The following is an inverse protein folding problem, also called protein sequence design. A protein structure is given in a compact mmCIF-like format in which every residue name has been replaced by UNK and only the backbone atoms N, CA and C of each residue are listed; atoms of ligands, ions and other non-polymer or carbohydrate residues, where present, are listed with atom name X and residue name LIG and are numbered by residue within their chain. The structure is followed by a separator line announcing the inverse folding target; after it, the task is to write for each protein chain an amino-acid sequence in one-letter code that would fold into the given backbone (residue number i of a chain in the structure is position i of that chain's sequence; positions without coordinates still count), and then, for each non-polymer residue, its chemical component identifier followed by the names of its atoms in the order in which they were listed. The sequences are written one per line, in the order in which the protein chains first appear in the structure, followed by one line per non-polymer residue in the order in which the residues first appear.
data_IF_056474743908
#
_entry.id   IF_056474743908
#
_cell.length_a   1.000
_cell.length_b   1.000
_cell.length_c   1.000
_cell.angle_alpha   90.00
_cell.angle_beta   90.00
_cell.angle_gamma   90.00
#
_symmetry.space_group_name_H-M   'P 1'
#
loop_
_entity.id
_entity.type
_entity.pdbx_description
1 polymer ?
#
# COMPACT_ATOMS: atom_id res chain seq x y z
N UNK A 1 -15.26 -12.26 -13.41
CA UNK A 1 -15.45 -10.69 -13.17
C UNK A 1 -14.62 -10.62 -12.21
N UNK A 2 -14.00 -9.31 -11.97
CA UNK A 2 -12.85 -8.86 -11.51
C UNK A 2 -13.63 -8.59 -9.51
N UNK A 3 -12.49 -8.70 -9.10
CA UNK A 3 -13.65 -8.35 -7.39
C UNK A 3 -12.93 -6.57 -7.31
N UNK A 4 -14.53 -5.97 -7.07
CA UNK A 4 -14.33 -4.43 -6.90
C UNK A 4 -13.11 -4.21 -5.77
N UNK A 5 -13.16 -4.88 -4.96
CA UNK A 5 -12.29 -4.56 -3.78
C UNK A 5 -10.94 -4.28 -4.00
N UNK A 6 -10.17 -5.06 -4.94
CA UNK A 6 -8.93 -5.43 -5.54
C UNK A 6 -9.00 -4.35 -6.16
N UNK A 7 -9.84 -3.95 -7.32
CA UNK A 7 -9.98 -2.83 -8.09
C UNK A 7 -9.65 -1.37 -7.43
N UNK A 8 -10.45 -1.16 -6.41
CA UNK A 8 -9.98 0.33 -5.35
C UNK A 8 -9.30 -0.04 -4.55
N UNK A 9 -8.87 -1.07 -3.91
CA UNK A 9 -7.25 -0.22 -2.76
C UNK A 9 -6.09 -0.37 -4.07
N UNK A 10 -6.24 -1.45 -5.26
CA UNK A 10 -4.96 -1.02 -6.09
C UNK A 10 -5.18 0.62 -6.68
N UNK A 11 -6.29 1.41 -6.95
CA UNK A 11 -6.38 2.34 -7.48
C UNK A 11 -5.41 3.29 -6.22
N UNK A 12 -6.02 3.05 -4.85
CA UNK A 12 -6.15 4.09 -3.79
C UNK A 12 -4.39 3.79 -3.46
N UNK A 13 -3.81 2.58 -3.54
CA UNK A 13 -2.60 2.21 -3.46
C UNK A 13 -2.08 3.29 -4.27
N UNK A 14 -1.75 2.90 -5.64
CA UNK A 14 -1.00 4.18 -6.93
C UNK A 14 -1.30 5.42 -6.18
N UNK A 15 -2.35 5.66 -6.09
CA UNK A 15 -2.95 7.51 -5.54
C UNK A 15 -1.92 7.57 -4.55
N UNK A 16 -1.86 7.20 -3.43
CA UNK A 16 -0.85 7.46 -2.50
C UNK A 16 0.65 7.16 -2.72
N UNK A 17 0.79 6.55 -3.67
CA UNK A 17 2.38 6.50 -3.87
C UNK A 17 2.47 7.61 -4.44
N UNK A 18 1.36 7.88 -5.81
CA UNK A 18 1.96 8.78 -6.75
C UNK A 18 2.22 10.41 -5.38
N UNK A 19 1.11 10.97 -4.37
CA UNK A 19 1.67 11.44 -3.37
C UNK A 19 2.87 11.38 -2.88
N UNK A 20 3.02 10.14 -2.57
CA UNK A 20 5.03 10.09 -1.80
C UNK A 20 5.69 10.60 -2.73
N UNK A 21 5.60 10.53 -3.85
CA UNK A 21 6.28 10.40 -5.24
C UNK A 21 6.18 11.58 -5.44
N UNK A 22 5.66 12.62 -5.26
CA UNK A 22 5.33 13.79 -5.82
C UNK A 22 6.82 14.58 -5.55
N UNK A 23 6.82 15.32 -6.61
CA UNK A 23 7.49 16.75 -6.72
C UNK A 23 7.08 18.08 -7.33
N UNK A 24 7.07 19.02 -6.35
CA UNK A 24 8.13 19.15 -5.22
C UNK A 24 7.27 18.31 -4.18
N UNK A 25 8.74 17.25 -2.85
CA UNK A 25 7.90 16.61 -1.78
C UNK A 25 7.06 17.48 -1.29
N UNK A 26 5.71 16.61 -0.61
CA UNK A 26 5.27 16.82 0.32
C UNK A 26 5.53 17.73 1.31
N UNK A 27 5.19 18.50 2.18
CA UNK A 27 5.36 19.35 3.78
C UNK A 27 5.27 17.39 4.75
N UNK A 28 6.33 17.45 5.83
CA UNK A 28 6.93 16.50 6.60
C UNK A 28 5.59 16.05 6.96
N UNK A 29 4.69 16.52 7.74
CA UNK A 29 3.36 16.12 8.18
C UNK A 29 2.61 15.53 7.23
N UNK A 30 2.33 15.95 6.34
CA UNK A 30 1.37 15.47 5.49
C UNK A 30 2.18 13.88 4.52
N UNK A 31 3.28 14.23 4.48
CA UNK A 31 3.97 13.14 3.76
C UNK A 31 3.83 11.90 4.45
N UNK A 32 4.03 12.27 5.68
CA UNK A 32 3.73 11.60 6.97
C UNK A 32 2.49 10.43 7.12
N UNK A 33 1.26 11.13 7.13
CA UNK A 33 -0.25 11.04 7.12
C UNK A 33 -0.35 10.20 5.85
N UNK A 34 0.26 10.31 4.77
CA UNK A 34 0.23 9.86 3.59
C UNK A 34 0.88 8.29 3.27
N UNK A 35 1.85 8.24 4.02
CA UNK A 35 2.69 7.02 4.45
C UNK A 35 1.95 6.36 5.10
N UNK A 36 1.39 6.63 6.24
CA UNK A 36 0.05 6.03 6.95
C UNK A 36 -0.75 5.48 6.27
N UNK A 37 -1.27 6.40 5.47
CA UNK A 37 -2.51 5.75 4.55
C UNK A 37 -1.91 4.66 3.80
N UNK A 38 -1.41 5.03 3.42
CA UNK A 38 -0.21 3.79 2.32
C UNK A 38 -0.59 2.38 3.22
N UNK A 39 0.10 2.43 4.42
CA UNK A 39 0.19 1.21 5.26
C UNK A 39 -1.06 0.54 5.72
N UNK A 40 -1.94 1.56 5.91
CA UNK A 40 -3.20 0.97 6.25
C UNK A 40 -3.90 0.16 4.88
N UNK A 41 -3.72 1.21 3.61
CA UNK A 41 -4.13 0.46 2.36
C UNK A 41 -3.57 -0.91 2.24
N UNK A 42 -2.07 -1.25 2.34
CA UNK A 42 -1.02 -2.70 2.40
C UNK A 42 -2.05 -3.84 3.19
N UNK A 43 -2.75 -3.23 4.42
CA UNK A 43 -2.79 -4.08 4.85
C UNK A 43 -4.62 -4.55 4.84
N UNK A 44 -5.18 -3.56 4.51
CA UNK A 44 -6.57 -4.15 3.85
C UNK A 44 -6.43 -4.59 2.26
N UNK A 45 -5.64 -4.49 1.64
CA UNK A 45 -4.93 -5.31 0.51
C UNK A 45 -5.01 -6.66 1.00
N UNK A 46 -3.94 -7.13 1.65
CA UNK A 46 -3.55 -7.88 2.77
C UNK A 46 -4.63 -8.84 2.62
N UNK A 47 -5.63 -8.50 3.39
CA UNK A 47 -7.04 -8.72 3.64
C UNK A 47 -7.78 -9.69 2.88
N UNK A 48 -7.74 -8.79 2.15
CA UNK A 48 -8.36 -9.06 1.00
C UNK A 48 -8.06 -10.43 -0.17
N UNK A 49 -6.86 -9.93 -0.25
CA UNK A 49 -6.13 -11.48 -0.28
C UNK A 49 -6.00 -12.62 0.09
N UNK A 50 -6.04 -12.72 1.68
CA UNK A 50 -6.20 -13.96 2.17
C UNK A 50 -4.12 -13.85 2.59
N UNK A 51 -3.49 -12.53 3.02
CA UNK A 51 -2.14 -12.66 3.15
C UNK A 51 -2.05 -12.15 4.63
N UNK A 52 -1.57 -13.21 5.07
CA UNK A 52 -1.50 -12.74 7.07
C UNK A 52 -0.68 -11.48 7.36
N UNK A 53 -0.68 -11.12 7.92
CA UNK A 53 -0.18 -10.01 8.41
C UNK A 53 -0.15 -10.30 9.96
N UNK A 54 1.20 -10.24 10.30
CA UNK A 54 1.74 -10.06 11.48
C UNK A 54 0.76 -8.76 12.38
N UNK A 55 0.22 -9.08 13.72
CA UNK A 55 0.01 -8.24 14.38
C UNK A 55 0.97 -6.75 14.91
N UNK A 56 2.22 -6.95 15.11
CA UNK A 56 3.23 -6.22 15.16
C UNK A 56 3.57 -5.00 13.85
N UNK A 57 3.27 -5.86 12.84
CA UNK A 57 3.48 -5.13 11.32
C UNK A 57 2.21 -4.23 11.10
N UNK A 58 0.96 -5.11 11.75
CA UNK A 58 -0.32 -4.09 11.45
C UNK A 58 -0.29 -2.47 12.89
N UNK A 59 0.47 -2.79 13.64
CA UNK A 59 0.81 -2.15 14.98
C UNK A 59 1.72 -0.47 14.37
N UNK A 60 2.76 -1.35 14.12
CA UNK A 60 4.11 -0.77 13.56
C UNK A 60 4.78 -1.25 12.09
N UNK A 61 4.27 -0.58 10.89
CA UNK A 61 4.98 -0.99 9.96
C UNK A 61 6.53 -0.46 9.78
N UNK A 62 7.37 -1.42 9.49
CA UNK A 62 8.90 -0.56 9.22
C UNK A 62 9.04 -0.69 7.55
N UNK A 63 10.10 0.15 7.09
CA UNK A 63 10.14 0.29 5.99
C UNK A 63 10.66 -1.50 5.12
N UNK A 64 10.99 -2.69 5.75
CA UNK A 64 11.33 -3.63 5.28
C UNK A 64 10.24 -4.71 5.66
N UNK A 65 9.07 -3.96 6.34
CA UNK A 65 7.97 -4.84 6.55
C UNK A 65 7.03 -4.55 5.38
N UNK A 66 6.94 -2.99 4.92
CA UNK A 66 6.30 -2.68 3.82
C UNK A 66 6.45 -3.10 2.74
N UNK A 67 8.10 -3.11 2.03
CA UNK A 67 8.73 -3.59 1.27
C UNK A 67 7.95 -5.55 0.83
N UNK A 68 8.02 -6.07 2.41
CA UNK A 68 8.08 -7.59 1.86
C UNK A 68 6.12 -7.56 1.58
N UNK A 69 5.34 -6.89 2.35
CA UNK A 69 4.34 -6.80 2.07
C UNK A 69 4.04 -6.62 0.48
N UNK A 70 4.74 -5.40 0.20
CA UNK A 70 4.49 -4.90 -1.15
C UNK A 70 4.65 -6.18 -2.27
N UNK A 71 5.61 -6.83 -2.01
CA UNK A 71 6.41 -8.40 -2.54
C UNK A 71 5.31 -9.29 -2.66
N UNK A 72 4.44 -9.57 -1.49
CA UNK A 72 3.41 -10.78 -1.15
C UNK A 72 2.47 -10.10 -1.98
N UNK A 73 2.28 -8.62 -2.09
CA UNK A 73 0.77 -8.60 -2.90
C UNK A 73 1.21 -8.66 -4.47
N UNK A 74 2.32 -7.92 -4.71
CA UNK A 74 2.85 -8.25 -5.91
C UNK A 74 2.35 -9.69 -6.58
N UNK A 75 3.37 -10.29 -5.71
CA UNK A 75 3.17 -11.91 -5.83
C UNK A 75 1.93 -12.04 -6.37
N UNK A 76 0.67 -12.15 -5.54
CA UNK A 76 -0.38 -12.17 -5.37
C UNK A 76 -1.49 -12.04 -6.44
N UNK A 77 -0.87 -11.13 -7.27
CA UNK A 77 -1.24 -10.74 -8.49
C UNK A 77 -1.65 -9.01 -8.39
N UNK A 78 -1.51 -7.85 -7.10
CA UNK A 78 -1.96 -6.73 -7.65
C UNK A 78 -0.72 -5.98 -7.67
N UNK A 79 -0.87 -5.03 -8.44
CA UNK A 79 0.13 -4.64 -9.90
C UNK A 79 0.15 -2.95 -9.06
N UNK A 80 0.96 -2.61 -8.60
CA UNK A 80 1.65 -1.49 -7.61
C UNK A 80 2.23 -0.56 -9.12
N UNK A 81 2.31 -1.21 -9.77
CA UNK A 81 3.40 -0.24 -10.98
C UNK A 81 2.43 0.73 -11.54
N UNK A 82 2.59 2.15 -11.84
CA UNK A 82 2.04 2.35 -12.34
C UNK A 82 2.25 2.74 -14.00
N UNK A 83 1.46 2.62 -14.79
CA UNK A 83 1.95 2.14 -16.54
C UNK A 83 2.62 3.26 -16.86
N UNK A 84 4.10 3.15 -16.93
CA UNK A 84 4.70 4.68 -17.67
C UNK A 84 4.34 4.33 -19.04
#
# INVERSE_FOLDING_TARGET
MGDDRVERVTVLLREIRARLDADPPLPYDEWELQLYAYDEALVTAADIFDIDVPITVRDEMSPDDRAELEQALTDAGLDLRTPG
#
